data_IF_036394535901
#
_entry.id   IF_036394535901
#
_cell.length_a   1.000
_cell.length_b   1.000
_cell.length_c   1.000
_cell.angle_alpha   90.00
_cell.angle_beta   90.00
_cell.angle_gamma   90.00
#
_symmetry.space_group_name_H-M   'P 1'
#
loop_
_entity.id
_entity.type
_entity.pdbx_description
1 polymer ?
#
# COMPACT_ATOMS: atom_id res chain seq x y z
N UNK A 1 56.35 37.77 41.18
CA UNK A 1 56.56 38.03 40.28
C UNK A 1 57.37 37.72 39.32
N UNK A 2 56.32 37.47 37.83
CA UNK A 2 57.46 36.72 37.07
C UNK A 2 57.07 35.50 36.76
N UNK A 3 56.74 34.99 36.14
CA UNK A 3 55.65 34.55 34.83
C UNK A 3 56.39 34.51 33.44
N UNK A 4 55.59 33.27 32.86
CA UNK A 4 56.31 33.36 31.48
C UNK A 4 56.52 31.56 31.51
N UNK A 5 55.94 30.78 30.65
CA UNK A 5 55.36 30.79 29.18
C UNK A 5 54.88 29.69 28.66
N UNK A 6 53.84 29.73 28.05
CA UNK A 6 53.46 29.01 26.97
C UNK A 6 53.02 27.64 26.80
N UNK A 7 52.12 26.86 26.57
CA UNK A 7 52.15 26.29 25.18
C UNK A 7 50.31 25.93 24.73
N UNK A 8 49.87 26.08 23.62
CA UNK A 8 48.73 25.76 23.58
C UNK A 8 48.49 24.09 22.99
N UNK A 9 47.56 23.75 23.46
CA UNK A 9 47.53 22.07 22.51
C UNK A 9 46.42 22.21 22.51
N UNK A 10 45.94 21.61 21.72
CA UNK A 10 45.00 21.48 20.69
C UNK A 10 44.24 20.05 20.88
N UNK A 11 43.18 19.85 20.71
CA UNK A 11 42.77 18.77 20.31
C UNK A 11 42.04 16.99 20.87
N UNK A 12 40.42 16.80 20.67
CA UNK A 12 39.65 15.95 20.85
C UNK A 12 39.09 15.49 21.95
N UNK A 13 37.87 15.97 22.18
CA UNK A 13 36.33 15.01 21.73
C UNK A 13 36.29 13.78 21.89
N UNK A 14 34.77 13.69 21.90
CA UNK A 14 34.13 12.26 22.20
C UNK A 14 33.88 11.34 23.31
N UNK A 15 33.01 10.91 23.97
CA UNK A 15 31.59 10.36 23.45
C UNK A 15 30.49 10.60 24.48
N UNK A 16 29.12 9.69 23.36
CA UNK A 16 28.15 9.20 24.47
C UNK A 16 26.99 10.37 24.75
N UNK A 17 26.05 9.96 23.98
CA UNK A 17 24.43 10.00 24.42
C UNK A 17 23.82 8.94 22.92
N UNK A 18 23.77 7.61 23.40
CA UNK A 18 22.47 6.91 22.13
C UNK A 18 20.87 7.15 23.00
N UNK A 19 20.15 7.52 21.94
CA UNK A 19 18.93 6.74 22.44
C UNK A 19 18.60 5.74 21.48
N UNK A 20 18.47 4.43 22.56
CA UNK A 20 17.74 3.37 21.74
C UNK A 20 16.22 3.23 22.17
N UNK A 21 15.51 3.38 21.05
CA UNK A 21 14.03 3.02 21.07
C UNK A 21 13.77 2.75 19.96
N UNK A 22 13.32 1.35 19.74
CA UNK A 22 12.93 1.48 18.35
C UNK A 22 10.73 0.70 18.28
N UNK A 23 10.40 1.75 17.81
CA UNK A 23 8.89 1.61 17.88
C UNK A 23 8.35 2.02 16.57
N UNK A 24 8.26 1.83 15.76
CA UNK A 24 6.76 1.67 14.87
C UNK A 24 7.19 0.79 13.53
N UNK A 25 6.59 0.18 13.60
CA UNK A 25 5.30 -1.53 12.72
C UNK A 25 6.33 -1.01 11.43
N UNK A 26 7.06 -2.20 11.19
CA UNK A 26 7.02 -2.77 9.90
C UNK A 26 5.75 -2.93 9.05
N UNK A 27 5.50 -1.44 8.41
CA UNK A 27 4.51 -2.43 6.79
C UNK A 27 5.87 -2.32 5.70
N UNK A 28 5.90 -3.76 6.07
CA UNK A 28 6.42 -4.54 4.41
C UNK A 28 5.28 -4.01 3.72
N UNK A 29 5.69 -2.93 3.03
CA UNK A 29 4.96 -2.50 1.46
C UNK A 29 6.04 -3.62 0.88
N UNK A 30 5.04 -4.56 0.42
CA UNK A 30 5.58 -5.86 -0.48
C UNK A 30 5.15 -5.35 -1.65
N UNK A 31 6.11 -4.31 -2.63
CA UNK A 31 6.11 -3.97 -3.80
C UNK A 31 5.82 -5.19 -4.84
N UNK A 32 4.52 -4.89 -5.22
CA UNK A 32 3.78 -5.48 -6.17
C UNK A 32 5.13 -5.31 -7.34
N UNK A 33 5.26 -6.06 -7.97
CA UNK A 33 6.32 -6.18 -9.57
C UNK A 33 5.07 -5.53 -10.59
N UNK A 34 5.57 -4.60 -11.27
CA UNK A 34 5.02 -4.11 -12.25
C UNK A 34 5.08 -5.19 -13.45
N UNK A 35 3.88 -5.84 -13.39
CA UNK A 35 3.61 -6.43 -14.36
C UNK A 35 3.17 -5.93 -15.71
N UNK A 36 3.91 -5.80 -16.94
CA UNK A 36 3.40 -5.21 -17.78
C UNK A 36 2.58 -5.77 -18.61
N UNK A 37 1.58 -4.89 -17.92
CA UNK A 37 0.00 -5.37 -18.22
C UNK A 37 -0.76 -4.71 -17.82
N UNK A 38 -1.52 -3.49 -18.38
CA UNK A 38 -2.40 -2.66 -18.56
C UNK A 38 -3.05 -2.52 -17.04
N UNK A 39 -2.83 -1.67 -16.13
CA UNK A 39 -2.50 -1.88 -14.49
C UNK A 39 -4.10 -2.46 -14.36
N UNK A 40 -4.39 -3.87 -13.98
CA UNK A 40 -5.63 -4.50 -13.52
C UNK A 40 -5.82 -4.17 -12.33
N UNK A 41 -6.98 -3.34 -12.19
CA UNK A 41 -7.09 -3.32 -10.46
C UNK A 41 -7.95 -4.49 -9.82
N UNK A 42 -6.61 -4.68 -8.71
CA UNK A 42 -7.22 -5.66 -7.97
C UNK A 42 -8.55 -5.65 -6.35
N UNK A 43 -9.84 -6.19 -6.99
CA UNK A 43 -11.14 -5.62 -6.12
C UNK A 43 -11.19 -6.21 -4.80
N UNK A 44 -10.21 -6.92 -4.71
CA UNK A 44 -9.94 -7.67 -3.16
C UNK A 44 -9.03 -6.13 -2.54
N UNK A 45 -7.63 -6.03 -3.05
CA UNK A 45 -7.12 -5.23 -2.29
C UNK A 45 -6.88 -3.67 -2.58
N UNK A 46 -7.37 -3.00 -3.70
CA UNK A 46 -7.22 -1.99 -4.60
C UNK A 46 -8.51 -1.15 -2.93
N UNK A 47 -7.53 0.22 -3.25
CA UNK A 47 -8.29 1.60 -2.49
C UNK A 47 -9.98 1.83 -3.14
N UNK A 48 -10.40 2.67 -2.31
CA UNK A 48 -11.54 3.32 -3.10
C UNK A 48 -11.67 3.78 -4.61
N UNK A 49 -10.34 4.77 -4.66
CA UNK A 49 -9.84 6.18 -5.56
C UNK A 49 -9.28 5.01 -6.81
N UNK A 50 -8.38 3.69 -6.41
CA UNK A 50 -7.59 2.68 -7.12
C UNK A 50 -9.25 1.87 -7.85
N UNK A 51 -10.24 1.94 -7.31
CA UNK A 51 -11.13 1.10 -7.77
C UNK A 51 -11.87 2.30 -9.17
N UNK A 52 -12.24 3.69 -8.51
CA UNK A 52 -12.83 4.68 -9.54
C UNK A 52 -11.54 4.68 -10.36
N UNK A 53 -10.77 3.98 -10.77
CA UNK A 53 -9.78 4.82 -11.94
C UNK A 53 -10.63 3.68 -12.94
N UNK A 54 -11.12 2.84 -12.44
CA UNK A 54 -11.85 1.87 -13.41
C UNK A 54 -12.73 2.33 -14.26
N UNK A 55 -12.68 2.16 -15.91
CA UNK A 55 -13.08 2.98 -16.75
C UNK A 55 -14.85 2.07 -16.79
N UNK A 56 -15.79 2.75 -16.05
CA UNK A 56 -17.11 2.76 -15.92
C UNK A 56 -17.65 1.78 -14.54
N UNK A 57 -16.71 2.68 -13.79
CA UNK A 57 -16.77 2.18 -12.21
C UNK A 57 -17.63 3.85 -11.74
N UNK A 58 -18.42 3.36 -10.63
CA UNK A 58 -19.27 4.53 -10.29
C UNK A 58 -18.47 4.40 -8.39
N UNK A 59 -18.92 5.30 -7.50
CA UNK A 59 -18.51 5.69 -6.11
C UNK A 59 -19.29 4.65 -5.69
N UNK A 60 -20.80 3.80 -6.12
CA UNK A 60 -21.63 3.22 -5.60
C UNK A 60 -21.58 1.92 -5.59
N UNK A 61 -20.75 1.42 -6.84
CA UNK A 61 -20.04 0.26 -6.74
C UNK A 61 -18.78 0.30 -6.54
N UNK A 62 -17.96 1.06 -6.43
CA UNK A 62 -16.69 1.06 -5.46
C UNK A 62 -16.71 0.70 -4.07
N UNK A 63 -17.71 1.45 -3.48
CA UNK A 63 -17.45 1.55 -2.10
C UNK A 63 -18.40 -0.35 -1.50
N UNK A 64 -19.53 -0.52 -2.71
CA UNK A 64 -20.05 -2.09 -2.42
C UNK A 64 -19.07 -3.38 -2.51
N UNK A 65 -17.98 -2.85 -3.62
CA UNK A 65 -16.60 -4.12 -4.00
C UNK A 65 -16.19 -3.94 -2.39
N UNK A 66 -15.50 -2.28 -1.82
CA UNK A 66 -14.94 -2.62 -0.47
C UNK A 66 -15.43 -3.14 0.72
N UNK A 67 -16.51 -2.76 0.68
CA UNK A 67 -17.63 -3.48 1.74
C UNK A 67 -17.78 -4.78 1.70
N UNK A 68 -17.90 -5.87 0.42
CA UNK A 68 -17.89 -7.05 0.49
C UNK A 68 -16.89 -8.19 0.12
N UNK A 69 -15.98 -7.80 0.67
CA UNK A 69 -14.80 -8.70 0.24
C UNK A 69 -14.51 -9.93 1.13
N UNK A 70 -13.44 -10.59 1.00
CA UNK A 70 -12.96 -11.18 0.00
C UNK A 70 -13.91 -11.62 -1.15
N UNK A 71 -13.86 -11.39 -2.50
CA UNK A 71 -13.58 -12.40 -3.55
C UNK A 71 -12.53 -12.93 -4.25
N UNK A 72 -13.28 -14.68 -4.43
CA UNK A 72 -12.82 -15.73 -4.99
C UNK A 72 -12.61 -15.54 -6.89
N UNK A 73 -13.36 -15.00 -7.22
CA UNK A 73 -13.30 -14.51 -8.74
C UNK A 73 -13.80 -13.47 -8.68
N UNK A 74 -13.58 -12.46 -10.00
CA UNK A 74 -14.19 -11.30 -10.72
C UNK A 74 -15.99 -11.37 -11.25
N UNK A 75 -16.18 -12.90 -11.12
CA UNK A 75 -17.57 -13.34 -11.59
C UNK A 75 -18.92 -13.00 -10.11
N UNK A 76 -17.63 -13.13 -8.82
CA UNK A 76 -18.43 -13.02 -7.17
C UNK A 76 -18.80 -11.57 -7.28
N UNK A 77 -18.60 -10.35 -8.29
CA UNK A 77 -19.12 -9.32 -7.96
C UNK A 77 -20.79 -9.20 -8.52
N UNK A 78 -20.90 -10.50 -9.30
CA UNK A 78 -22.15 -10.78 -10.13
C UNK A 78 -23.24 -12.00 -8.82
N UNK A 79 -22.31 -13.00 -8.82
CA UNK A 79 -23.06 -13.89 -8.11
C UNK A 79 -23.28 -13.62 -6.51
N UNK A 80 -22.67 -12.72 -5.72
CA UNK A 80 -22.91 -11.71 -4.81
C UNK A 80 -23.85 -10.82 -4.90
N UNK A 81 -24.40 -10.11 -5.53
CA UNK A 81 -24.63 -9.15 -6.09
C UNK A 81 -24.70 -7.88 -5.72
N UNK A 82 -23.00 -7.91 -5.83
CA UNK A 82 -22.17 -6.48 -6.16
C UNK A 82 -22.63 -5.64 -6.87
N UNK A 83 -22.79 -6.03 -8.10
CA UNK A 83 -23.56 -5.60 -9.35
C UNK A 83 -24.25 -6.17 -10.34
N UNK A 84 -24.96 -5.63 -11.22
CA UNK A 84 -25.40 -6.58 -12.24
C UNK A 84 -24.98 -6.89 -13.58
N UNK A 85 -25.06 -7.80 -13.73
CA UNK A 85 -24.17 -8.28 -14.87
C UNK A 85 -23.66 -7.40 -16.21
N UNK A 86 -24.45 -6.32 -16.48
CA UNK A 86 -24.49 -5.45 -17.85
C UNK A 86 -22.88 -4.57 -17.38
N UNK A 87 -23.24 -4.12 -16.05
CA UNK A 87 -21.89 -3.73 -15.02
C UNK A 87 -21.00 -4.07 -14.91
N UNK A 88 -20.84 -5.44 -14.71
CA UNK A 88 -19.42 -6.26 -14.61
C UNK A 88 -18.64 -6.40 -16.02
N UNK A 89 -19.65 -6.71 -16.90
CA UNK A 89 -19.25 -7.09 -18.40
C UNK A 89 -18.19 -5.94 -19.29
N UNK A 90 -19.05 -4.34 -18.58
CA UNK A 90 -18.33 -3.28 -18.84
C UNK A 90 -16.91 -2.87 -18.02
N UNK A 91 -16.40 -3.81 -17.01
CA UNK A 91 -15.25 -3.04 -16.23
C UNK A 91 -14.52 -5.13 -16.15
N UNK A 92 -14.65 -6.00 -16.21
CA UNK A 92 -14.51 -7.32 -16.04
C UNK A 92 -13.00 -7.24 -16.54
N UNK A 93 -12.63 -6.26 -17.70
CA UNK A 93 -11.51 -6.32 -18.42
C UNK A 93 -10.31 -5.90 -17.68
N UNK A 94 -10.81 -4.85 -16.96
CA UNK A 94 -10.00 -3.79 -16.72
C UNK A 94 -9.37 -4.10 -15.05
N UNK A 95 -10.57 -5.14 -14.38
CA UNK A 95 -10.22 -5.84 -13.03
C UNK A 95 -9.37 -7.37 -12.48
N UNK A 96 -9.34 -7.49 -11.72
CA UNK A 96 -9.01 -9.05 -10.88
C UNK A 96 -8.99 -9.42 -10.22
N UNK A 97 -9.39 -10.42 -9.59
CA UNK A 97 -9.24 -10.95 -8.00
C UNK A 97 -8.17 -11.80 -7.63
N UNK A 98 -7.51 -11.36 -7.12
CA UNK A 98 -6.49 -12.53 -6.27
C UNK A 98 -6.51 -13.13 -5.27
N UNK A 99 -6.52 -14.42 -4.73
CA UNK A 99 -7.10 -15.23 -3.75
C UNK A 99 -6.12 -14.75 -2.69
N UNK A 100 -6.05 -14.26 -1.71
CA UNK A 100 -4.94 -14.76 -0.78
C UNK A 100 -4.84 -15.82 -0.26
N UNK A 101 -3.50 -16.33 -0.49
CA UNK A 101 -3.07 -17.42 0.02
C UNK A 101 -3.55 -17.62 1.72
N UNK A 102 -4.69 -18.50 2.12
CA UNK A 102 -4.39 -18.58 3.70
C UNK A 102 -3.14 -19.11 3.61
N UNK A 103 -2.75 -18.16 4.76
CA UNK A 103 -1.75 -18.80 5.95
C UNK A 103 -2.29 -20.14 6.34
#
# INVERSE_FOLDING_TARGET
>A
MHRILAITALLLMVPCATPQAPARAAFTDTASKPSSAEDLVDINHANLEQLLQVPGMTRSWAERIVRYRPYRTKLDLVQNGVMPLDVYKRIRDHIIAHQDKKQ
#
